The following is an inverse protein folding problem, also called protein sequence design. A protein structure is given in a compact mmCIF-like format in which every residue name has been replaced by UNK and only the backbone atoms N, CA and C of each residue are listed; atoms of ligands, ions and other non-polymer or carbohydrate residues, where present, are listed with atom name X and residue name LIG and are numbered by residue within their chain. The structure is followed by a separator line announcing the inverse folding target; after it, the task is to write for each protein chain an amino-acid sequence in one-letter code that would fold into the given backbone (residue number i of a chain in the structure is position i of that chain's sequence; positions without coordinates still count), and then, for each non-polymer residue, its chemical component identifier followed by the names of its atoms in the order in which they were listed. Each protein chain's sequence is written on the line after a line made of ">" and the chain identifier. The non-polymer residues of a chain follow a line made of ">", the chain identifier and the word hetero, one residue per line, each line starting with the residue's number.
data_IF_945053123379
#
_entry.id   IF_945053123379
#
_cell.length_a   1.000
_cell.length_b   1.000
_cell.length_c   1.000
_cell.angle_alpha   90.00
_cell.angle_beta   90.00
_cell.angle_gamma   90.00
#
_symmetry.space_group_name_H-M   'P 1'
#
loop_
_entity.id
_entity.type
_entity.pdbx_description
1 polymer ?
#
# COMPACT_ATOMS: atom_id res chain seq x y z
N UNK A 1 -3.15 -7.64 4.19
CA UNK A 1 -3.28 -6.21 4.57
C UNK A 1 -2.13 -6.05 6.40
N UNK A 2 -0.85 -5.59 6.55
CA UNK A 2 -0.09 -5.72 7.48
C UNK A 2 0.09 -4.35 7.61
N UNK A 3 0.75 -4.04 9.72
CA UNK A 3 0.53 -3.48 9.66
C UNK A 3 2.37 -3.24 9.91
N UNK A 4 2.82 -2.09 9.82
CA UNK A 4 4.61 -1.74 9.46
C UNK A 4 5.26 -0.73 10.88
N UNK A 5 5.96 -1.30 11.29
CA UNK A 5 6.66 -0.11 11.80
C UNK A 5 7.03 0.67 11.56
N UNK A 6 8.14 0.82 10.19
CA UNK A 6 8.53 1.58 9.26
C UNK A 6 8.16 2.58 8.93
N UNK A 7 6.19 2.39 8.00
CA UNK A 7 5.40 3.23 8.24
C UNK A 7 5.14 4.02 9.59
N UNK A 8 5.17 3.66 11.06
CA UNK A 8 4.89 4.04 11.93
C UNK A 8 6.14 5.25 12.14
N UNK A 9 7.30 5.46 11.98
CA UNK A 9 8.50 6.09 12.27
C UNK A 9 9.32 6.74 11.28
N UNK A 10 9.02 6.23 9.97
CA UNK A 10 10.01 7.08 8.73
C UNK A 10 9.69 8.44 8.92
N UNK A 11 8.41 9.48 9.42
CA UNK A 11 8.63 10.61 10.53
C UNK A 11 8.01 10.60 11.48
N UNK A 12 8.27 11.90 12.34
CA UNK A 12 7.67 12.02 14.05
C UNK A 12 6.37 12.12 13.84
N UNK A 13 5.49 11.25 13.78
CA UNK A 13 3.99 11.40 13.79
C UNK A 13 3.55 11.78 14.81
N UNK A 14 2.56 12.30 14.64
CA UNK A 14 1.56 12.66 16.35
C UNK A 14 0.81 11.32 16.68
N UNK A 15 1.13 10.41 17.43
CA UNK A 15 0.64 9.60 18.55
C UNK A 15 -1.15 9.20 18.00
N UNK A 16 -1.70 10.53 18.16
CA UNK A 16 -3.34 10.25 17.15
C UNK A 16 -3.26 9.78 15.82
N UNK A 17 -2.46 10.20 15.23
CA UNK A 17 -2.04 10.05 13.50
C UNK A 17 -1.98 8.39 13.28
N UNK A 18 -0.85 7.76 14.54
CA UNK A 18 -0.38 6.43 14.16
C UNK A 18 -1.87 5.70 14.70
N UNK A 19 -2.74 6.15 15.82
CA UNK A 19 -3.55 5.15 16.34
C UNK A 19 -4.42 5.12 15.25
N UNK A 20 -4.99 6.19 14.83
CA UNK A 20 -6.51 6.61 13.71
C UNK A 20 -6.14 5.62 12.49
N UNK A 21 -4.30 5.43 12.16
CA UNK A 21 -4.34 4.73 10.93
C UNK A 21 -4.50 3.56 11.01
N UNK A 22 -4.05 2.70 12.38
CA UNK A 22 -3.81 1.01 12.59
C UNK A 22 -5.15 0.91 13.09
N UNK A 23 -6.11 1.77 14.02
CA UNK A 23 -7.56 1.78 13.70
C UNK A 23 -7.93 1.58 13.08
N UNK A 24 -8.17 2.01 12.27
CA UNK A 24 -8.72 2.21 10.58
C UNK A 24 -8.40 1.12 9.36
N UNK A 25 -6.99 0.30 10.15
CA UNK A 25 -7.14 -0.67 9.01
C UNK A 25 -7.45 -2.10 9.84
N UNK A 26 -7.90 -2.34 11.16
CA UNK A 26 -8.29 -3.12 11.86
C UNK A 26 -9.68 -2.99 11.31
N UNK A 27 -10.69 -2.11 12.02
CA UNK A 27 -11.92 -2.24 11.46
C UNK A 27 -12.17 -2.36 9.48
N UNK A 28 -11.18 -2.08 9.31
CA UNK A 28 -11.36 -2.30 7.47
C UNK A 28 -11.44 -3.94 7.79
N UNK A 29 -10.41 -4.09 7.98
CA UNK A 29 -10.01 -5.46 8.36
C UNK A 29 -10.98 -6.49 8.71
N UNK A 30 -11.18 -6.21 9.87
CA UNK A 30 -13.24 -6.78 10.02
C UNK A 30 -14.18 -6.78 8.77
N UNK A 31 -14.31 -5.15 8.55
CA UNK A 31 -15.49 -5.26 7.79
C UNK A 31 -15.12 -6.17 6.61
N UNK A 32 -13.90 -6.18 5.63
CA UNK A 32 -13.71 -7.50 4.73
C UNK A 32 -13.88 -9.02 4.93
N UNK A 33 -13.17 -9.01 6.67
CA UNK A 33 -13.75 -10.69 6.97
C UNK A 33 -15.47 -10.52 6.86
N UNK A 34 -16.34 -9.91 7.22
CA UNK A 34 -17.60 -9.84 7.37
C UNK A 34 -18.47 -9.77 6.05
N UNK A 35 -17.24 -9.53 5.01
CA UNK A 35 -17.91 -9.66 3.63
C UNK A 35 -17.25 -10.78 2.85
N UNK A 36 -17.10 -11.43 3.61
CA UNK A 36 -16.90 -13.11 3.28
C UNK A 36 -15.26 -13.33 2.25
N UNK A 37 -14.22 -11.69 2.59
CA UNK A 37 -13.75 -11.40 1.65
C UNK A 37 -12.38 -12.58 2.17
N UNK A 38 -11.26 -13.31 1.55
CA UNK A 38 -10.31 -14.00 1.60
C UNK A 38 -9.21 -13.06 1.76
N UNK A 39 -8.87 -12.65 3.51
CA UNK A 39 -8.01 -11.54 3.65
C UNK A 39 -7.10 -11.93 4.74
N UNK A 40 -6.02 -11.87 4.59
CA UNK A 40 -4.10 -12.32 5.54
C UNK A 40 -4.26 -10.45 6.34
N UNK A 41 -4.10 -10.71 7.73
CA UNK A 41 -3.77 -9.73 8.43
C UNK A 41 -2.23 -10.31 9.21
N UNK A 42 -1.75 -9.13 9.06
CA UNK A 42 -0.32 -9.01 9.87
C UNK A 42 -0.25 -7.60 10.74
N UNK A 43 -0.79 -8.17 12.09
CA UNK A 43 -0.50 -7.16 13.22
C UNK A 43 0.73 -6.58 13.56
N UNK A 44 0.62 -5.74 13.95
CA UNK A 44 2.48 -5.11 14.20
C UNK A 44 2.92 -5.33 15.42
N UNK A 45 2.87 -6.49 16.02
CA UNK A 45 3.44 -7.23 16.95
C UNK A 45 4.33 -8.56 16.14
N UNK A 46 3.56 -9.20 15.42
CA UNK A 46 3.80 -10.13 14.62
C UNK A 46 4.69 -9.62 13.26
N UNK A 47 4.64 -8.26 13.03
CA UNK A 47 5.21 -7.70 12.11
C UNK A 47 6.88 -7.54 12.52
N UNK A 48 6.54 -6.71 13.55
CA UNK A 48 7.97 -6.70 14.33
C UNK A 48 8.77 -7.62 14.48
N UNK A 49 8.25 -8.87 15.31
CA UNK A 49 8.42 -10.40 15.90
C UNK A 49 9.34 -10.88 14.88
N UNK A 50 8.83 -11.22 13.55
CA UNK A 50 8.71 -12.17 12.55
C UNK A 50 9.35 -11.44 10.86
N UNK A 51 8.93 -10.73 11.15
CA UNK A 51 9.96 -9.70 9.72
C UNK A 51 10.66 -8.49 10.08
N UNK A 52 11.35 -8.26 9.18
CA UNK A 52 12.20 -7.02 9.45
C UNK A 52 11.58 -5.84 9.19
N UNK A 53 10.64 -5.59 8.22
CA UNK A 53 9.94 -4.66 7.15
C UNK A 53 8.86 -5.03 6.52
N UNK A 54 8.28 -4.32 6.15
CA UNK A 54 7.24 -4.59 5.13
C UNK A 54 7.06 -5.70 4.35
N UNK A 55 8.42 -5.26 3.32
CA UNK A 55 8.54 -6.19 2.29
C UNK A 55 9.12 -7.81 2.69
N UNK A 56 9.93 -8.20 3.56
CA UNK A 56 9.86 -8.80 3.67
C UNK A 56 8.73 -10.12 4.49
N UNK A 57 7.78 -9.35 4.94
CA UNK A 57 6.15 -10.21 5.33
C UNK A 57 5.33 -9.83 3.90
N UNK A 58 5.79 -9.09 2.84
CA UNK A 58 4.98 -9.29 1.95
C UNK A 58 5.74 -10.48 1.00
N UNK A 59 6.99 -10.87 0.92
CA UNK A 59 7.72 -11.99 0.30
C UNK A 59 6.99 -13.10 0.83
N UNK A 60 7.15 -13.30 2.23
CA UNK A 60 6.56 -14.73 3.24
C UNK A 60 5.18 -14.82 2.24
N UNK A 61 4.35 -13.50 2.57
CA UNK A 61 3.09 -13.74 2.16
C UNK A 61 2.69 -14.72 0.62
N UNK A 62 3.69 -13.99 -0.24
CA UNK A 62 3.71 -14.21 -1.88
C UNK A 62 4.20 -15.49 -1.99
N UNK A 63 4.84 -15.76 -1.08
CA UNK A 63 5.79 -17.68 -1.23
C UNK A 63 4.70 -18.53 -0.57
N UNK A 64 4.25 -18.43 0.11
CA UNK A 64 3.34 -18.94 1.46
C UNK A 64 2.39 -19.71 0.24
N UNK A 65 1.54 -18.23 -0.45
CA UNK A 65 0.60 -18.45 -1.23
C UNK A 65 0.73 -18.97 -3.07
N UNK A 66 2.03 -18.96 -3.55
CA UNK A 66 2.24 -18.91 -4.57
C UNK A 66 1.65 -17.85 -5.38
N UNK A 67 1.45 -16.99 -4.74
CA UNK A 67 1.46 -15.58 -5.87
C UNK A 67 2.27 -14.74 -7.04
N UNK A 68 1.64 -14.94 -7.86
CA UNK A 68 2.73 -14.76 -9.21
C UNK A 68 2.29 -12.91 -9.45
N UNK A 69 1.32 -12.40 -9.64
CA UNK A 69 0.51 -11.64 -9.51
C UNK A 69 0.40 -10.74 -7.99
N UNK A 70 0.22 -9.28 -8.04
CA UNK A 70 0.08 -8.22 -7.45
C UNK A 70 -0.87 -7.39 -8.13
N UNK A 71 -2.87 -7.25 -7.96
CA UNK A 71 -3.21 -5.74 -8.19
C UNK A 71 -2.89 -5.04 -6.95
N UNK A 72 -3.16 -3.60 -7.53
CA UNK A 72 -3.43 -2.59 -6.53
C UNK A 72 -3.68 -1.45 -6.55
N UNK A 73 -4.50 -0.88 -5.77
CA UNK A 73 -4.61 0.86 -6.50
C UNK A 73 -3.22 1.27 -6.65
N UNK A 74 -3.21 2.60 -7.20
CA UNK A 74 -2.03 3.68 -7.58
C UNK A 74 -2.17 3.70 -6.01
N UNK A 75 -0.62 4.06 -6.08
CA UNK A 75 0.58 4.41 -4.48
C UNK A 75 0.64 5.85 -4.60
N UNK A 76 0.14 6.49 -4.07
CA UNK A 76 0.75 8.23 -4.03
C UNK A 76 1.41 8.44 -3.02
N UNK A 77 1.92 7.77 -2.12
CA UNK A 77 3.53 7.84 -2.05
C UNK A 77 4.42 7.95 -2.64
N UNK A 78 4.94 8.56 -3.27
CA UNK A 78 6.21 8.77 -4.44
C UNK A 78 7.59 7.61 -3.58
N UNK A 79 7.74 7.75 -2.43
CA UNK A 79 8.77 7.14 -1.98
C UNK A 79 8.86 5.70 -1.79
N UNK A 80 7.29 5.27 -1.23
CA UNK A 80 7.23 3.90 -0.55
C UNK A 80 6.34 3.22 -2.46
N UNK A 81 5.87 4.09 -3.39
CA UNK A 81 6.04 3.42 -4.48
C UNK A 81 7.33 3.15 -4.82
N UNK A 82 8.28 3.67 -5.15
CA UNK A 82 9.63 3.94 -5.64
C UNK A 82 10.28 2.62 -4.75
N UNK A 83 10.22 2.30 -3.75
CA UNK A 83 10.53 0.61 -3.03
C UNK A 83 10.16 -0.36 -3.51
N UNK A 84 8.41 -0.22 -3.89
CA UNK A 84 7.85 -1.30 -3.96
C UNK A 84 7.95 -1.75 -5.31
N UNK A 85 7.53 -0.67 -6.43
CA UNK A 85 8.78 -1.76 -7.69
C UNK A 85 9.91 -2.16 -7.58
N UNK A 86 10.85 -1.19 -7.13
CA UNK A 86 11.93 -2.33 -7.05
C UNK A 86 12.12 -3.47 -6.37
N UNK A 87 11.04 -3.48 -5.31
CA UNK A 87 10.66 -4.80 -4.50
C UNK A 87 10.45 -6.14 -5.45
N UNK A 88 9.40 -5.46 -6.43
CA UNK A 88 8.84 -6.32 -7.37
C UNK A 88 9.60 -5.98 -8.52
N UNK A 89 10.65 -5.56 -8.83
CA UNK A 89 11.15 -6.22 -10.22
C UNK A 89 12.24 -6.87 -9.31
N UNK A 90 13.47 -6.65 -8.33
CA UNK A 90 14.10 -7.63 -7.51
C UNK A 90 13.69 -9.16 -7.49
N UNK A 91 12.26 -9.25 -7.00
CA UNK A 91 11.64 -10.54 -6.90
C UNK A 91 11.14 -11.27 -8.14
N UNK A 92 10.87 -10.37 -9.49
CA UNK A 92 10.55 -10.35 -10.31
C UNK A 92 8.36 -10.80 -10.16
N UNK A 93 8.18 -10.40 -9.42
CA UNK A 93 6.81 -10.35 -9.26
C UNK A 93 5.96 -9.42 -10.41
N UNK A 94 5.21 -10.36 -10.97
CA UNK A 94 4.00 -9.11 -11.68
C UNK A 94 3.09 -8.26 -10.74
N UNK A 95 3.37 -7.33 -11.44
CA UNK A 95 2.18 -6.20 -10.82
C UNK A 95 1.44 -5.87 -11.72
N UNK A 96 0.26 -4.82 -11.33
CA UNK A 96 -0.74 -3.57 -12.29
C UNK A 96 -1.44 -2.69 -11.23
N UNK A 97 -1.26 -2.21 -11.18
CA UNK A 97 -1.82 -0.74 -11.05
C UNK A 97 -3.51 -0.36 -11.15
N UNK A 98 -4.03 -0.51 -10.36
CA UNK A 98 -5.84 -0.12 -10.26
C UNK A 98 -5.89 1.76 -10.35
N UNK A 99 -6.42 1.91 -11.17
CA UNK A 99 -7.15 3.37 -11.11
C UNK A 99 -7.20 3.58 -9.50
N UNK A 100 -7.32 4.68 -8.97
CA UNK A 100 -7.61 4.73 -7.78
C UNK A 100 -9.18 5.68 -7.45
N UNK A 101 -10.25 4.68 -7.09
CA UNK A 101 -11.29 5.47 -7.14
C UNK A 101 -11.52 6.79 -6.29
N UNK A 102 -9.76 7.23 -5.46
CA UNK A 102 -10.36 8.83 -4.44
C UNK A 102 -10.12 9.59 -5.74
N UNK A 103 -9.39 9.73 -7.13
CA UNK A 103 -9.78 11.07 -7.51
C UNK A 103 -10.69 10.66 -8.90
N UNK A 104 -11.66 11.94 -9.10
CA UNK A 104 -12.17 12.20 -10.25
C UNK A 104 -11.13 12.23 -11.85
N UNK A 105 -10.17 13.03 -11.43
CA UNK A 105 -9.44 12.77 -12.52
C UNK A 105 -7.70 11.76 -12.38
N UNK A 106 -7.61 11.62 -13.76
CA UNK A 106 -6.41 10.64 -13.76
C UNK A 106 -4.74 11.88 -13.73
N UNK A 107 -3.78 11.73 -13.65
CA UNK A 107 -2.30 11.99 -14.08
C UNK A 107 -2.42 12.23 -15.05
N UNK A 108 -2.93 11.72 -16.60
CA UNK A 108 -2.73 11.84 -17.59
C UNK A 108 -3.95 12.87 -18.35
N UNK A 109 -5.10 13.62 -17.07
CA UNK A 109 -6.03 14.41 -17.59
C UNK A 109 -5.42 15.76 -17.47
N UNK A 110 -4.92 15.68 -16.50
CA UNK A 110 -3.93 16.93 -16.09
C UNK A 110 -2.96 17.28 -17.39
N UNK A 111 -2.94 16.65 -18.58
CA UNK A 111 -1.73 17.14 -19.98
C UNK A 111 -2.90 18.09 -20.17
N UNK A 112 -4.35 18.19 -20.57
CA UNK A 112 -5.07 18.86 -20.88
C UNK A 112 -5.22 20.13 -20.36
N UNK A 113 -5.06 20.20 -19.37
CA UNK A 113 -5.26 21.28 -18.58
C UNK A 113 -4.26 22.08 -18.61
N UNK A 114 -3.03 21.80 -18.44
CA UNK A 114 -1.27 22.73 -18.90
C UNK A 114 -1.26 23.30 -19.61
N UNK A 115 -2.26 22.75 -21.59
CA UNK A 115 -2.27 23.36 -22.57
C UNK A 115 -2.61 25.02 -22.37
N UNK A 116 -4.03 25.01 -21.68
CA UNK A 116 -4.49 26.02 -21.20
C UNK A 116 -4.10 27.60 -20.94
N UNK A 117 -2.79 27.25 -19.74
CA UNK A 117 -2.46 27.98 -19.00
C UNK A 117 -1.34 28.75 -19.01
N UNK A 118 -1.00 28.08 -20.42
CA UNK A 118 0.27 28.73 -21.37
C UNK A 118 -0.02 29.77 -22.38
N UNK A 119 -1.41 30.79 -22.64
CA UNK A 119 -1.70 31.41 -23.13
C UNK A 119 -2.56 32.78 -22.92
N UNK A 120 -2.22 32.99 -21.82
CA UNK A 120 -1.64 34.52 -21.19
C UNK A 120 -0.80 34.91 -20.84
#
# INVERSE_FOLDING_TARGET
>A
MQEDMGLCTYFKHHKQKIYYFLGCMREYHEYLKKNNFNITYIDLEKNIKEYKDYFEGLNFFLKKNNIEKINLFEIEDQLFRNKFEKYCNKQKVKYEFIKSPMFLLQENDYKFIKIKSSTC
#
